data_IF_925918526768
#
_entry.id   IF_925918526768
#
_cell.length_a   1.000
_cell.length_b   1.000
_cell.length_c   1.000
_cell.angle_alpha   90.00
_cell.angle_beta   90.00
_cell.angle_gamma   90.00
#
_symmetry.space_group_name_H-M   'P 1'
#
loop_
_entity.id
_entity.type
_entity.pdbx_description
1 polymer ?
#
# COMPACT_ATOMS: atom_id res chain seq x y z
N UNK A 1 0.76 -18.37 -20.26
CA UNK A 1 1.88 -17.38 -20.23
C UNK A 1 1.28 -16.33 -20.57
N UNK A 2 1.51 -14.93 -19.80
CA UNK A 2 0.40 -13.71 -20.34
C UNK A 2 1.77 -12.71 -20.81
N UNK A 3 1.42 -11.77 -21.36
CA UNK A 3 2.07 -10.72 -22.30
C UNK A 3 1.49 -9.22 -22.08
N UNK A 4 2.03 -8.21 -21.61
CA UNK A 4 1.88 -7.35 -22.18
C UNK A 4 2.12 -6.91 -23.60
N UNK A 5 1.31 -6.29 -24.04
CA UNK A 5 1.09 -6.36 -25.04
C UNK A 5 1.44 -4.32 -25.91
N UNK A 6 2.47 -3.90 -25.79
CA UNK A 6 2.53 -2.00 -25.91
C UNK A 6 2.38 -1.70 -27.60
N UNK A 7 1.84 -0.99 -27.52
CA UNK A 7 1.21 -0.52 -29.22
C UNK A 7 2.00 1.26 -28.66
N UNK A 8 2.90 1.79 -29.42
CA UNK A 8 3.23 3.05 -29.37
C UNK A 8 2.26 3.72 -30.81
N UNK A 9 1.63 3.98 -31.10
CA UNK A 9 0.83 5.05 -32.06
C UNK A 9 1.48 6.25 -32.68
N UNK A 10 2.15 6.60 -32.09
CA UNK A 10 2.83 8.38 -31.92
C UNK A 10 3.89 7.74 -33.28
N UNK A 11 3.85 9.18 -34.30
CA UNK A 11 5.00 9.37 -35.10
C UNK A 11 6.15 9.50 -34.65
N UNK A 12 6.41 9.38 -33.90
CA UNK A 12 7.96 9.13 -32.99
C UNK A 12 8.07 8.13 -32.57
N UNK A 13 9.35 8.09 -31.99
CA UNK A 13 9.40 6.81 -30.91
C UNK A 13 8.92 7.23 -29.50
N UNK A 14 8.57 6.07 -28.83
CA UNK A 14 8.05 6.01 -27.63
C UNK A 14 9.35 5.87 -26.26
N UNK A 15 9.75 6.20 -25.38
CA UNK A 15 10.12 5.85 -23.94
C UNK A 15 9.39 4.80 -22.90
N UNK A 16 9.40 4.00 -22.65
CA UNK A 16 8.72 3.59 -21.35
C UNK A 16 10.32 3.04 -20.31
N UNK A 17 9.31 3.78 -18.74
CA UNK A 17 9.99 2.62 -17.95
C UNK A 17 9.25 1.54 -17.66
N UNK A 18 10.32 0.35 -17.32
CA UNK A 18 9.38 -0.82 -17.14
C UNK A 18 9.29 -1.51 -15.73
N UNK A 19 8.66 -0.81 -14.44
CA UNK A 19 9.29 -1.38 -13.43
C UNK A 19 8.15 -2.89 -12.97
N UNK A 20 9.15 -3.64 -12.48
CA UNK A 20 8.58 -4.99 -12.43
C UNK A 20 8.38 -5.75 -13.81
N UNK A 21 9.10 -5.38 -14.81
CA UNK A 21 8.85 -5.97 -15.45
C UNK A 21 9.99 -5.97 -16.90
N UNK A 22 10.18 -6.44 -17.77
CA UNK A 22 11.21 -6.47 -18.81
C UNK A 22 12.54 -6.52 -17.72
N UNK A 23 12.84 -6.98 -16.75
CA UNK A 23 13.96 -6.85 -16.11
C UNK A 23 14.08 -5.74 -15.70
N UNK A 24 13.41 -4.68 -15.37
CA UNK A 24 13.48 -3.54 -14.53
C UNK A 24 14.35 -2.45 -16.06
N UNK A 25 14.20 -2.90 -17.54
CA UNK A 25 14.69 -2.39 -18.15
C UNK A 25 13.91 -1.44 -18.96
N UNK A 26 14.28 -0.11 -19.18
CA UNK A 26 13.72 0.92 -19.83
C UNK A 26 13.27 0.24 -21.57
N UNK A 27 12.61 0.42 -22.01
CA UNK A 27 11.97 -0.09 -23.35
C UNK A 27 11.81 1.01 -24.34
N UNK A 28 12.27 1.23 -25.76
CA UNK A 28 12.05 2.35 -26.81
C UNK A 28 11.71 1.59 -27.31
N UNK A 29 9.61 1.91 -27.80
CA UNK A 29 9.14 1.55 -29.28
C UNK A 29 9.37 2.65 -30.03
N UNK A 30 10.10 2.28 -31.30
CA UNK A 30 9.50 2.83 -32.23
C UNK A 30 8.25 3.12 -32.88
N UNK A 31 8.26 4.26 -33.82
CA UNK A 31 7.07 5.33 -34.30
C UNK A 31 5.92 4.00 -34.54
N UNK A 32 4.79 4.08 -34.37
CA UNK A 32 4.04 2.68 -34.53
C UNK A 32 4.22 1.71 -34.84
N UNK A 33 5.29 0.95 -33.90
CA UNK A 33 5.74 -0.04 -32.96
C UNK A 33 4.82 -0.56 -32.43
N UNK A 34 5.54 -2.03 -32.05
CA UNK A 34 5.25 -2.77 -30.78
C UNK A 34 5.94 -3.51 -30.17
N UNK A 35 5.75 -3.74 -29.11
CA UNK A 35 6.25 -4.82 -28.25
C UNK A 35 5.96 -6.08 -27.18
N UNK A 36 6.11 -6.86 -26.82
CA UNK A 36 5.48 -7.65 -26.17
C UNK A 36 6.82 -8.00 -25.31
N UNK A 37 5.82 -7.82 -23.60
CA UNK A 37 6.27 -7.87 -22.51
C UNK A 37 5.97 -9.32 -21.74
N UNK A 38 6.90 -10.41 -21.47
CA UNK A 38 6.42 -11.67 -20.53
C UNK A 38 6.16 -11.07 -19.30
N UNK A 39 4.73 -11.26 -19.15
CA UNK A 39 3.99 -11.03 -17.84
C UNK A 39 3.27 -12.17 -16.85
N UNK A 40 3.89 -12.87 -16.40
CA UNK A 40 3.28 -14.25 -15.57
C UNK A 40 2.89 -13.78 -14.31
N UNK A 41 1.64 -14.62 -14.16
CA UNK A 41 0.71 -14.52 -12.73
C UNK A 41 1.62 -14.71 -11.68
N UNK A 42 0.80 -13.48 -10.40
CA UNK A 42 1.43 -13.23 -8.99
C UNK A 42 2.62 -12.38 -9.53
N UNK A 43 3.04 -11.24 -10.89
CA UNK A 43 3.68 -10.07 -10.68
C UNK A 43 3.25 -9.05 -10.88
N UNK A 44 3.92 -8.24 -10.45
CA UNK A 44 3.58 -6.71 -10.34
C UNK A 44 3.98 -5.98 -10.41
N UNK A 45 3.67 -4.55 -11.22
CA UNK A 45 4.82 -3.60 -11.86
C UNK A 45 4.15 -2.12 -12.62
N UNK A 46 4.69 -1.59 -13.34
CA UNK A 46 4.11 -0.70 -14.11
C UNK A 46 4.60 -0.51 -15.43
N UNK A 47 3.78 -0.14 -16.49
CA UNK A 47 5.02 0.54 -17.74
C UNK A 47 4.38 1.91 -17.45
N UNK A 48 5.99 2.67 -17.51
CA UNK A 48 5.44 3.96 -17.63
C UNK A 48 5.94 5.02 -18.72
N UNK A 49 5.53 6.38 -19.43
CA UNK A 49 5.19 6.99 -20.45
C UNK A 49 6.40 7.76 -20.20
N UNK A 50 7.83 8.42 -20.76
CA UNK A 50 9.06 9.14 -20.10
C UNK A 50 8.96 10.03 -21.09
N UNK A 51 8.79 11.72 -20.64
CA UNK A 51 8.66 12.71 -21.97
C UNK A 51 9.51 13.75 -21.24
N UNK A 52 10.39 14.19 -22.00
CA UNK A 52 11.67 15.03 -22.04
C UNK A 52 12.51 14.69 -20.45
N UNK A 53 12.58 13.27 -20.22
CA UNK A 53 13.33 12.96 -19.44
C UNK A 53 12.49 12.99 -18.07
N UNK A 54 11.15 12.98 -17.82
CA UNK A 54 10.44 12.93 -16.94
C UNK A 54 9.69 12.07 -17.01
N UNK A 55 8.49 11.52 -16.06
CA UNK A 55 8.00 10.11 -16.46
C UNK A 55 6.41 10.82 -15.97
N UNK A 56 5.71 10.11 -16.91
CA UNK A 56 4.21 10.64 -17.03
C UNK A 56 3.22 9.95 -16.47
N UNK A 57 2.26 9.36 -17.53
CA UNK A 57 1.73 8.47 -17.26
C UNK A 57 1.62 7.17 -17.50
N UNK A 58 1.36 6.28 -16.20
CA UNK A 58 1.56 5.26 -16.10
C UNK A 58 0.32 3.97 -15.72
N UNK A 59 0.72 2.83 -16.64
CA UNK A 59 0.24 1.73 -16.32
C UNK A 59 0.22 0.88 -15.27
N UNK A 60 -0.27 0.46 -14.21
CA UNK A 60 -0.24 0.01 -13.32
C UNK A 60 -0.63 -1.58 -13.53
N UNK A 61 0.04 -2.87 -13.35
CA UNK A 61 -0.40 -4.06 -13.25
C UNK A 61 -0.36 -4.71 -12.32
N UNK A 62 -1.25 -5.61 -12.06
CA UNK A 62 -0.68 -6.93 -10.89
C UNK A 62 -1.57 -7.71 -12.07
N UNK A 63 -0.54 -9.15 -12.38
CA UNK A 63 -1.51 -10.01 -12.59
C UNK A 63 -1.70 -11.50 -12.06
N UNK A 64 -3.22 -11.63 -11.99
CA UNK A 64 -3.77 -12.67 -11.26
C UNK A 64 -3.52 -12.63 -9.87
N UNK A 65 -3.35 -11.14 -8.94
CA UNK A 65 -3.60 -10.49 -8.09
C UNK A 65 -5.02 -10.83 -6.93
N UNK A 66 -5.89 -9.62 -7.49
CA UNK A 66 -7.05 -9.52 -6.72
C UNK A 66 -8.27 -10.87 -6.90
N UNK A 67 -7.93 -12.05 -6.10
CA UNK A 67 -8.89 -13.38 -6.21
C UNK A 67 -8.74 -13.78 -7.44
N UNK A 68 -7.13 -13.66 -8.13
CA UNK A 68 -6.99 -14.39 -9.03
C UNK A 68 -7.26 -13.66 -10.57
N UNK A 69 -7.57 -12.38 -10.35
CA UNK A 69 -7.90 -11.32 -11.55
C UNK A 69 -6.74 -10.61 -11.66
N UNK A 70 -6.78 -9.96 -12.93
CA UNK A 70 -5.81 -8.58 -13.22
C UNK A 70 -6.19 -7.68 -12.67
N UNK A 71 -5.48 -7.28 -11.95
CA UNK A 71 -5.89 -5.43 -11.70
C UNK A 71 -5.08 -4.59 -12.65
N UNK A 72 -5.37 -3.91 -13.14
CA UNK A 72 -4.55 -2.81 -14.62
C UNK A 72 -5.58 -1.51 -14.00
N UNK A 73 -4.56 -0.11 -14.10
CA UNK A 73 -5.44 0.59 -13.78
C UNK A 73 -4.01 2.20 -14.85
N UNK A 74 -5.16 3.18 -15.50
CA UNK A 74 -3.96 4.15 -15.84
C UNK A 74 -3.95 5.47 -14.87
N UNK A 75 -3.04 5.77 -14.42
CA UNK A 75 -2.30 6.53 -13.44
C UNK A 75 -1.98 7.63 -13.89
N UNK A 76 -2.08 9.05 -13.57
CA UNK A 76 -1.52 10.54 -13.99
C UNK A 76 -1.06 10.84 -13.26
N UNK A 77 -0.67 10.43 -11.86
CA UNK A 77 0.01 10.82 -10.66
C UNK A 77 1.35 11.36 -10.31
N UNK A 78 1.96 10.73 -11.65
CA UNK A 78 3.07 11.21 -11.59
C UNK A 78 3.77 12.32 -12.63
N UNK A 79 2.84 12.49 -13.64
CA UNK A 79 2.72 13.55 -14.52
C UNK A 79 1.97 13.09 -15.82
N UNK A 80 1.64 13.89 -16.75
CA UNK A 80 1.15 13.59 -18.24
C UNK A 80 2.05 14.26 -19.22
N UNK A 81 2.28 13.75 -20.46
CA UNK A 81 3.10 14.14 -21.67
C UNK A 81 2.06 13.21 -23.08
N UNK A 82 1.46 12.07 -23.17
CA UNK A 82 0.28 11.73 -24.14
C UNK A 82 -0.32 11.16 -23.61
N UNK A 83 -0.78 10.70 -24.28
CA UNK A 83 -2.39 9.45 -23.61
C UNK A 83 -2.44 8.11 -23.79
N UNK A 84 -2.39 7.78 -22.96
CA UNK A 84 -2.50 5.79 -22.50
C UNK A 84 -3.64 5.34 -21.93
N UNK A 85 -4.08 4.42 -23.18
CA UNK A 85 -5.03 3.19 -22.18
C UNK A 85 -4.72 1.69 -22.03
N UNK A 86 -5.21 1.14 -21.28
CA UNK A 86 -5.22 -0.47 -21.38
C UNK A 86 -6.73 -0.76 -20.73
N UNK A 87 -6.32 -2.24 -21.60
CA UNK A 87 -7.31 -3.33 -21.19
C UNK A 87 -6.30 -4.82 -20.93
N UNK A 88 -7.80 -5.87 -20.50
CA UNK A 88 -7.45 -6.97 -21.10
C UNK A 88 -7.54 -7.19 -22.67
N UNK A 89 -7.06 -8.24 -23.27
CA UNK A 89 -6.75 -8.42 -24.30
C UNK A 89 -8.28 -9.46 -24.77
N UNK A 90 -9.27 -9.02 -25.70
CA UNK A 90 -10.38 -9.45 -25.95
C UNK A 90 -11.64 -9.09 -25.43
N UNK A 91 -11.49 -8.10 -24.50
CA UNK A 91 -12.28 -7.11 -23.74
C UNK A 91 -13.08 -6.13 -24.90
N UNK A 92 -14.50 -6.01 -24.80
CA UNK A 92 -15.37 -5.08 -25.64
C UNK A 92 -14.51 -4.02 -25.62
N UNK A 93 -15.28 -3.00 -26.83
CA UNK A 93 -14.87 -1.66 -26.87
C UNK A 93 -15.45 -0.55 -25.75
N UNK A 94 -14.60 -0.29 -25.41
CA UNK A 94 -15.10 1.08 -24.49
C UNK A 94 -15.03 0.70 -22.83
N UNK A 95 -14.40 -0.57 -22.88
CA UNK A 95 -14.08 -1.01 -21.23
C UNK A 95 -12.17 -1.13 -21.13
N UNK A 96 -11.62 -0.43 -21.88
CA UNK A 96 -10.23 0.25 -21.61
C UNK A 96 -10.61 1.42 -20.32
N UNK A 97 -9.21 1.37 -19.24
CA UNK A 97 -8.95 1.94 -18.35
C UNK A 97 -8.15 3.55 -19.53
N UNK A 98 -8.49 4.36 -18.84
CA UNK A 98 -7.67 5.62 -19.22
C UNK A 98 -8.34 6.81 -20.07
N UNK A 99 -7.56 7.74 -20.63
CA UNK A 99 -8.33 8.75 -21.66
C UNK A 99 -7.64 9.32 -22.49
N UNK A 100 -8.46 7.96 -23.49
CA UNK A 100 -7.55 8.37 -24.84
C UNK A 100 -7.42 9.47 -25.35
N UNK A 101 -8.00 10.41 -25.44
CA UNK A 101 -7.38 11.93 -25.62
C UNK A 101 -6.68 12.58 -24.58
N UNK A 102 -6.36 12.07 -23.65
CA UNK A 102 -6.11 13.20 -22.16
C UNK A 102 -5.54 14.37 -22.58
N UNK A 103 -4.35 14.49 -23.35
CA UNK A 103 -3.43 16.03 -23.56
C UNK A 103 -4.50 16.57 -24.41
N UNK A 104 -5.45 16.36 -25.25
CA UNK A 104 -6.44 17.25 -26.08
C UNK A 104 -7.61 17.94 -25.18
N UNK A 105 -7.95 16.85 -24.16
CA UNK A 105 -9.35 17.45 -23.36
C UNK A 105 -7.99 18.48 -21.72
N UNK A 106 -6.91 18.27 -21.98
CA UNK A 106 -6.07 18.91 -20.66
C UNK A 106 -5.90 20.21 -22.11
N UNK A 107 -5.74 19.88 -23.36
CA UNK A 107 -5.27 21.47 -23.76
C UNK A 107 -6.85 22.01 -23.69
N UNK A 108 -7.62 21.54 -23.99
CA UNK A 108 -8.97 22.02 -24.28
C UNK A 108 -9.78 23.01 -22.68
N UNK A 109 -9.30 22.35 -21.65
CA UNK A 109 -9.52 22.73 -20.36
C UNK A 109 -8.73 23.78 -20.08
N UNK A 110 -7.33 23.82 -20.11
CA UNK A 110 -6.26 24.75 -20.23
C UNK A 110 -6.77 26.38 -20.64
N UNK A 111 -7.00 26.08 -22.03
CA UNK A 111 -7.40 27.19 -22.88
C UNK A 111 -8.67 28.18 -22.43
N UNK A 112 -9.79 27.32 -21.94
CA UNK A 112 -10.96 27.89 -21.77
C UNK A 112 -10.76 28.46 -19.64
N UNK A 113 -9.60 28.27 -19.58
CA UNK A 113 -9.02 28.39 -18.12
C UNK A 113 -8.55 29.58 -17.40
N UNK A 114 -9.54 30.36 -16.77
CA UNK A 114 -9.00 31.95 -16.32
C UNK A 114 -7.87 31.92 -16.53
N UNK A 115 -7.28 33.02 -16.47
CA UNK A 115 -5.67 33.89 -15.99
C UNK A 115 -5.51 33.29 -14.84
N UNK A 116 -6.41 34.24 -13.94
CA UNK A 116 -5.45 33.88 -12.46
C UNK A 116 -5.77 32.86 -12.07
N UNK A 117 -6.22 31.44 -12.64
CA UNK A 117 -6.13 29.49 -12.60
C UNK A 117 -5.03 29.44 -13.17
N UNK A 118 -4.73 30.04 -14.38
CA UNK A 118 -3.11 29.21 -15.20
C UNK A 118 -1.99 30.38 -14.22
N UNK A 119 -2.10 31.21 -13.49
CA UNK A 119 -1.39 31.73 -12.43
C UNK A 119 -0.67 30.73 -11.41
N UNK A 120 -1.59 30.30 -10.74
CA UNK A 120 -2.18 29.21 -9.80
C UNK A 120 -0.92 28.08 -10.70
N UNK A 121 -0.95 27.69 -11.98
CA UNK A 121 -0.38 26.57 -12.48
C UNK A 121 0.65 26.40 -12.84
N UNK A 122 1.29 27.60 -12.71
CA UNK A 122 2.53 28.33 -12.97
C UNK A 122 3.80 26.87 -12.43
N UNK A 123 4.20 26.38 -13.61
CA UNK A 123 5.65 25.45 -12.90
C UNK A 123 5.36 24.56 -13.10
N UNK A 124 3.90 23.68 -13.59
CA UNK A 124 3.04 22.66 -12.81
C UNK A 124 2.68 22.09 -14.58
N UNK A 125 2.11 23.26 -15.58
CA UNK A 125 1.43 22.91 -16.48
C UNK A 125 2.59 23.53 -17.21
N UNK A 126 3.16 22.85 -18.47
CA UNK A 126 4.33 22.90 -19.26
C UNK A 126 3.50 23.07 -20.67
N UNK A 127 3.68 24.53 -21.47
CA UNK A 127 3.55 24.68 -23.15
C UNK A 127 4.54 24.77 -23.91
N UNK A 128 4.30 24.68 -25.21
CA UNK A 128 4.59 24.53 -26.09
C UNK A 128 4.70 25.83 -26.26
N UNK A 129 5.62 26.31 -27.93
CA UNK A 129 5.84 27.92 -28.37
C UNK A 129 4.57 28.63 -29.03
N UNK A 130 3.56 27.93 -28.58
CA UNK A 130 1.80 27.96 -29.65
C UNK A 130 1.09 27.99 -28.13
N UNK A 131 1.55 27.83 -27.16
CA UNK A 131 0.37 27.99 -25.51
C UNK A 131 -0.07 26.80 -25.81
N UNK A 132 0.05 25.66 -26.21
CA UNK A 132 -0.58 24.27 -25.91
C UNK A 132 0.16 23.94 -24.64
N UNK A 133 -0.61 22.93 -23.82
CA UNK A 133 0.03 22.03 -22.92
C UNK A 133 0.71 20.82 -23.47
N UNK A 134 2.20 20.84 -23.31
CA UNK A 134 3.05 19.59 -23.83
C UNK A 134 2.93 18.46 -22.50
N UNK A 135 3.04 19.06 -21.61
CA UNK A 135 3.37 18.21 -20.18
C UNK A 135 2.56 18.90 -19.15
N UNK A 136 2.30 17.92 -18.29
CA UNK A 136 1.72 18.48 -16.61
C UNK A 136 2.73 17.82 -15.78
N UNK A 137 2.98 18.12 -14.57
CA UNK A 137 3.33 17.59 -13.75
C UNK A 137 3.38 16.87 -12.55
N UNK A 138 3.35 16.48 -11.74
CA UNK A 138 2.60 15.29 -10.93
C UNK A 138 1.22 15.81 -9.83
N UNK A 139 -0.19 15.73 -10.55
CA UNK A 139 -0.92 15.87 -9.84
C UNK A 139 -0.91 15.93 -8.12
N UNK A 140 -0.80 14.36 -7.59
CA UNK A 140 -0.36 14.33 -6.50
C UNK A 140 -0.11 14.84 -5.44
N UNK A 141 0.95 15.89 -6.06
CA UNK A 141 2.02 16.39 -4.98
C UNK A 141 1.33 18.11 -5.24
N UNK A 142 0.13 18.19 -5.76
CA UNK A 142 0.05 19.82 -6.12
C UNK A 142 -1.63 19.69 -6.26
N UNK A 143 -2.48 20.38 -5.46
CA UNK A 143 -4.15 20.47 -5.29
C UNK A 143 -4.27 21.01 -5.96
N UNK A 144 -4.08 22.49 -6.76
CA UNK A 144 -4.53 23.05 -7.72
C UNK A 144 -4.50 22.41 -9.05
N UNK A 145 -3.34 21.51 -9.41
CA UNK A 145 -3.15 20.62 -10.58
C UNK A 145 -4.51 19.55 -10.45
N UNK A 146 -3.99 18.92 -9.60
CA UNK A 146 -5.30 17.83 -9.42
C UNK A 146 -6.84 18.06 -9.78
N UNK A 147 -6.89 19.28 -8.77
CA UNK A 147 -8.43 20.02 -9.34
C UNK A 147 -8.83 20.41 -10.29
N UNK A 148 -7.58 20.83 -11.55
CA UNK A 148 -7.82 21.18 -13.18
C UNK A 148 -7.75 19.95 -13.87
N UNK A 149 -7.15 18.86 -13.56
CA UNK A 149 -7.32 17.31 -14.12
C UNK A 149 -8.04 16.85 -14.13
N UNK A 150 -9.36 17.11 -12.41
CA UNK A 150 -10.47 16.68 -12.55
C UNK A 150 -11.38 17.27 -13.22
N UNK A 151 -11.48 18.52 -13.85
CA UNK A 151 -12.27 19.11 -15.05
C UNK A 151 -12.59 18.75 -15.90
N UNK A 152 -11.77 17.40 -16.60
CA UNK A 152 -11.71 16.87 -17.93
C UNK A 152 -11.62 15.62 -18.01
N UNK A 153 -10.48 14.76 -16.59
CA UNK A 153 -10.29 13.31 -16.52
C UNK A 153 -11.45 12.80 -15.32
N UNK A 154 -11.66 13.34 -14.36
CA UNK A 154 -11.86 12.89 -13.73
C UNK A 154 -12.94 11.09 -13.77
N UNK A 155 -12.45 10.02 -12.91
CA UNK A 155 -13.19 8.99 -13.55
C UNK A 155 -12.75 8.02 -14.92
N UNK A 156 -11.79 9.18 -15.46
CA UNK A 156 -11.10 8.15 -16.72
C UNK A 156 -9.93 7.77 -16.28
N UNK A 157 -8.88 8.20 -15.63
CA UNK A 157 -7.54 7.75 -14.79
C UNK A 157 -7.96 8.34 -13.96
N UNK A 158 -6.79 7.73 -13.21
CA UNK A 158 -6.32 7.91 -11.55
C UNK A 158 -5.71 8.87 -11.42
N UNK A 159 -6.32 10.13 -10.86
CA UNK A 159 -5.54 11.50 -10.82
C UNK A 159 -4.76 11.95 -9.85
N UNK A 160 -5.01 11.57 -8.43
CA UNK A 160 -4.71 12.24 -7.07
C UNK A 160 -4.46 10.78 -6.37
N UNK A 161 -4.87 10.92 -5.04
CA UNK A 161 -4.55 9.93 -3.93
C UNK A 161 -6.27 9.09 -4.01
N UNK A 162 -6.00 8.11 -4.60
CA UNK A 162 -7.40 7.05 -4.58
C UNK A 162 -6.84 6.47 -2.56
N UNK A 163 -7.91 5.50 -2.66
CA UNK A 163 -7.85 4.82 -1.41
C UNK A 163 -6.71 4.28 -0.93
N UNK A 164 -5.85 4.78 0.46
CA UNK A 164 -4.52 4.15 0.58
C UNK A 164 -4.50 4.96 1.92
N UNK A 165 -3.46 4.85 2.81
CA UNK A 165 -3.65 4.76 4.15
C UNK A 165 -4.99 4.79 4.99
N UNK A 166 -6.02 4.86 4.77
CA UNK A 166 -7.46 4.94 5.41
C UNK A 166 -7.46 6.22 4.89
N UNK A 167 -7.33 6.60 4.15
CA UNK A 167 -7.82 7.78 3.13
C UNK A 167 -8.72 6.77 2.03
N UNK A 168 -10.25 7.30 1.93
CA UNK A 168 -11.67 6.43 0.87
C UNK A 168 -10.99 6.54 -0.06
N UNK A 169 -10.21 8.04 -0.49
CA UNK A 169 -9.73 8.48 -2.10
C UNK A 169 -10.80 9.50 -2.38
N UNK A 170 -10.15 9.26 -3.75
CA UNK A 170 -11.52 9.62 -4.82
C UNK A 170 -12.03 8.51 -5.48
N UNK A 171 -13.70 8.41 -5.06
CA UNK A 171 -14.49 7.40 -5.91
C UNK A 171 -14.28 7.15 -7.11
N UNK A 172 -13.80 8.28 -7.66
CA UNK A 172 -14.31 7.92 -9.15
C UNK A 172 -12.31 7.52 -9.47
N UNK A 173 -11.40 7.62 -8.49
CA UNK A 173 -10.15 7.27 -8.65
C UNK A 173 -10.65 5.44 -8.72
N UNK A 174 -11.17 5.04 -7.77
CA UNK A 174 -11.31 3.75 -6.93
C UNK A 174 -12.30 3.06 -7.85
N UNK A 175 -12.83 3.15 -8.37
CA UNK A 175 -13.99 2.79 -9.71
C UNK A 175 -12.69 2.32 -11.30
N UNK A 176 -11.83 3.47 -10.86
CA UNK A 176 -11.08 2.67 -12.47
C UNK A 176 -10.22 1.61 -11.52
N UNK A 177 -9.63 1.18 -10.30
CA UNK A 177 -8.87 0.53 -10.14
C UNK A 177 -9.52 -0.87 -9.92
N UNK A 178 -10.74 -1.44 -10.48
CA UNK A 178 -11.53 -2.32 -10.41
C UNK A 178 -10.72 -3.49 -11.59
N UNK A 179 -10.86 -4.71 -10.87
CA UNK A 179 -10.20 -5.80 -11.21
C UNK A 179 -10.59 -6.36 -12.46
N UNK A 180 -10.17 -7.04 -13.43
CA UNK A 180 -10.57 -7.47 -14.53
C UNK A 180 -11.18 -9.18 -14.25
N UNK A 181 -11.41 -9.71 -15.68
CA UNK A 181 -11.89 -10.95 -15.34
C UNK A 181 -10.78 -11.98 -15.80
N UNK A 182 -10.34 -12.84 -14.45
CA UNK A 182 -8.90 -13.97 -14.75
C UNK A 182 -7.68 -13.36 -15.22
N UNK A 183 -6.79 -13.83 -15.72
CA UNK A 183 -5.75 -13.16 -16.05
C UNK A 183 -5.38 -13.46 -17.51
N UNK A 184 -5.18 -12.55 -18.06
CA UNK A 184 -5.21 -12.36 -19.26
C UNK A 184 -4.49 -11.58 -20.29
N UNK A 185 -3.85 -11.41 -21.64
CA UNK A 185 -2.47 -10.50 -22.21
C UNK A 185 -3.54 -9.22 -22.04
N UNK A 186 -2.76 -8.11 -21.37
CA UNK A 186 -2.88 -6.92 -21.57
C UNK A 186 -2.56 -6.08 -22.18
N UNK A 187 -3.23 -5.56 -23.42
CA UNK A 187 -3.05 -4.37 -24.51
C UNK A 187 -2.58 -2.70 -23.69
N UNK A 188 -1.69 -2.29 -23.89
CA UNK A 188 -1.50 -1.29 -23.40
C UNK A 188 -1.31 -0.54 -24.70
N UNK A 189 -1.96 1.15 -24.87
CA UNK A 189 -1.68 2.00 -26.08
C UNK A 189 -1.26 2.94 -25.64
N UNK A 190 -0.26 3.60 -26.31
CA UNK A 190 0.09 4.75 -26.42
C UNK A 190 -0.02 5.77 -27.25
N UNK A 191 -0.57 7.00 -27.13
CA UNK A 191 -0.48 8.09 -28.29
C UNK A 191 -0.02 9.24 -28.28
N UNK A 192 0.34 10.14 -29.07
CA UNK A 192 -0.10 11.79 -28.86
C UNK A 192 -1.32 12.39 -29.35
N UNK A 193 -2.06 11.02 -30.45
CA UNK A 193 -2.93 11.52 -30.95
C UNK A 193 -4.44 10.99 -30.25
N UNK A 194 -4.81 9.66 -30.50
CA UNK A 194 -5.75 9.03 -29.99
C UNK A 194 -5.54 7.28 -29.40
N UNK A 195 -5.35 7.60 -28.11
CA UNK A 195 -4.66 5.91 -27.44
C UNK A 195 -6.17 4.69 -27.29
N UNK A 196 -7.19 4.72 -28.14
CA UNK A 196 -8.15 4.18 -28.05
C UNK A 196 -7.80 2.77 -28.87
N UNK A 197 -8.09 1.78 -28.26
CA UNK A 197 -7.42 0.26 -28.46
C UNK A 197 -8.03 -0.33 -29.76
N UNK A 198 -8.91 0.58 -30.15
CA UNK A 198 -9.56 0.54 -31.82
C UNK A 198 -10.10 2.10 -31.73
N UNK A 199 -9.37 2.82 -32.93
CA UNK A 199 -9.82 4.28 -33.02
C UNK A 199 -10.99 4.07 -34.02
N UNK A 200 -10.78 3.48 -34.81
CA UNK A 200 -12.12 3.64 -35.44
C UNK A 200 -13.55 3.38 -35.13
N UNK A 201 -13.47 2.94 -33.81
CA UNK A 201 -15.28 2.33 -32.80
C UNK A 201 -14.88 4.28 -32.09
N UNK A 202 -16.48 4.73 -32.14
CA UNK A 202 -16.95 5.73 -31.16
C UNK A 202 -16.34 4.97 -29.78
N UNK A 203 -15.85 6.46 -29.22
CA UNK A 203 -15.57 5.70 -27.60
C UNK A 203 -17.27 5.85 -26.89
N UNK A 204 -17.17 4.55 -26.39
CA UNK A 204 -18.70 4.38 -25.77
C UNK A 204 -18.61 5.18 -24.44
N UNK A 205 -17.45 5.20 -23.66
CA UNK A 205 -17.23 5.88 -22.35
C UNK A 205 -17.76 4.53 -21.30
N UNK A 206 -17.13 4.59 -20.24
CA UNK A 206 -17.95 4.66 -18.74
C UNK A 206 -18.83 6.04 -18.80
N UNK A 207 -19.87 5.74 -19.29
CA UNK A 207 -20.81 6.89 -19.17
C UNK A 207 -20.79 7.82 -17.66
N UNK A 208 -19.94 8.75 -17.62
CA UNK A 208 -20.12 9.55 -16.70
C UNK A 208 -21.72 10.59 -17.05
N UNK A 209 -22.81 9.74 -16.75
CA UNK A 209 -24.21 10.61 -16.85
C UNK A 209 -24.31 10.82 -15.34
N UNK A 210 -23.37 11.18 -14.81
CA UNK A 210 -23.84 11.24 -12.85
C UNK A 210 -23.14 12.43 -12.38
N UNK A 211 -22.36 13.69 -12.74
CA UNK A 211 -22.04 14.44 -11.83
C UNK A 211 -21.36 16.04 -12.23
N UNK A 212 -22.68 16.45 -13.10
CA UNK A 212 -22.37 18.24 -13.82
C UNK A 212 -23.74 18.34 -13.17
N UNK A 213 -24.41 17.96 -12.62
CA UNK A 213 -25.55 18.63 -11.81
C UNK A 213 -25.13 19.54 -10.20
N UNK A 214 -24.34 20.06 -10.02
CA UNK A 214 -24.20 20.77 -8.49
C UNK A 214 -23.13 21.66 -8.38
N UNK A 215 -22.74 22.47 -9.16
CA UNK A 215 -21.90 24.05 -8.79
C UNK A 215 -22.94 25.21 -9.55
N UNK A 216 -24.12 25.41 -9.26
CA UNK A 216 -24.51 26.77 -9.59
C UNK A 216 -26.04 27.06 -8.51
N UNK A 217 -25.79 27.25 -7.73
CA UNK A 217 -27.02 28.10 -6.60
C UNK A 217 -25.95 28.74 -5.48
N UNK A 218 -25.79 29.83 -5.94
CA UNK A 218 -25.52 30.87 -4.42
C UNK A 218 -25.29 32.32 -5.47
N UNK A 219 -26.46 33.40 -5.41
CA UNK A 219 -26.17 34.38 -6.43
C UNK A 219 -27.66 34.51 -6.43
N UNK A 220 -28.49 34.76 -5.80
CA UNK A 220 -29.85 35.46 -6.51
C UNK A 220 -29.45 37.55 -6.62
N UNK A 221 -29.84 37.56 -7.97
CA UNK A 221 -30.61 38.56 -8.00
C UNK A 221 -31.18 38.95 -9.32
N UNK A 222 -32.40 38.77 -9.58
CA UNK A 222 -33.57 39.42 -10.42
C UNK A 222 -33.30 39.18 -12.01
N UNK A 223 -33.70 38.59 -12.87
CA UNK A 223 -35.25 39.22 -13.83
C UNK A 223 -35.94 38.12 -14.33
N UNK A 224 -36.91 38.16 -14.56
CA UNK A 224 -38.03 37.52 -15.23
C UNK A 224 -37.80 37.42 -16.70
N UNK A 225 -38.61 36.29 -16.70
CA UNK A 225 -38.74 35.73 -18.35
C UNK A 225 -39.39 34.52 -18.79
N UNK A 226 -40.30 34.23 -18.80
CA UNK A 226 -41.21 32.98 -20.01
C UNK A 226 -40.76 31.77 -20.10
N UNK A 227 -41.34 30.69 -19.80
CA UNK A 227 -42.22 30.05 -20.71
C UNK A 227 -41.51 28.59 -21.26
N UNK A 228 -41.33 27.36 -21.05
CA UNK A 228 -42.30 26.47 -22.10
C UNK A 228 -42.38 24.98 -21.26
N UNK A 229 -43.42 24.81 -21.41
CA UNK A 229 -43.93 23.31 -21.23
C UNK A 229 -43.38 22.14 -21.52
N UNK A 230 -43.24 21.04 -21.23
CA UNK A 230 -43.65 19.39 -21.97
C UNK A 230 -43.69 18.81 -20.77
N UNK A 231 -44.92 18.15 -20.59
CA UNK A 231 -45.14 16.91 -20.01
C UNK A 231 -44.80 15.27 -20.27
N UNK A 232 -44.30 14.46 -19.33
CA UNK A 232 -44.68 13.28 -19.86
C UNK A 232 -44.94 12.64 -18.51
N UNK A 233 -46.27 12.00 -18.29
CA UNK A 233 -47.02 10.77 -17.70
C UNK A 233 -46.45 10.01 -16.77
N UNK A 234 -46.57 9.44 -15.81
CA UNK A 234 -46.64 8.34 -14.80
C UNK A 234 -47.28 7.35 -14.76
N UNK A 235 -46.92 6.60 -15.10
CA UNK A 235 -48.02 4.89 -15.63
C UNK A 235 -47.24 4.50 -13.84
N UNK A 236 -47.89 4.43 -13.26
CA UNK A 236 -47.74 3.40 -11.89
C UNK A 236 -49.24 2.41 -11.64
N UNK A 237 -48.40 0.67 -11.54
CA UNK A 237 -49.97 -0.42 -10.73
C UNK A 237 -48.51 -1.05 -10.12
N UNK A 238 -48.58 -1.16 -8.54
CA UNK A 238 -49.52 -2.23 -8.16
C UNK A 238 -48.95 -3.51 -8.00
N UNK A 239 -49.85 -4.43 -7.44
CA UNK A 239 -50.09 -4.14 -5.80
C UNK A 239 -49.15 -5.64 -5.35
N UNK A 240 -48.92 -5.90 -3.80
CA UNK A 240 -49.34 -7.23 -2.78
C UNK A 240 -48.81 -8.66 -3.29
N UNK A 241 -48.92 -9.39 -2.70
CA UNK A 241 -48.52 -9.32 -0.90
C UNK A 241 -48.13 -11.28 -0.76
N UNK A 242 -47.79 -11.32 0.37
CA UNK A 242 -47.85 -12.40 1.53
C UNK A 242 -46.67 -12.63 2.58
N UNK A 243 -46.74 -12.87 3.65
CA UNK A 243 -46.19 -13.34 4.96
C UNK A 243 -46.39 -14.39 5.08
N UNK A 244 -45.60 -15.31 5.47
CA UNK A 244 -45.70 -16.59 6.30
C UNK A 244 -44.92 -16.65 7.58
N UNK A 245 -44.90 -16.93 8.83
CA UNK A 245 -44.06 -17.17 9.61
C UNK A 245 -44.31 -18.88 10.22
N UNK A 246 -42.99 -19.50 10.49
CA UNK A 246 -43.36 -20.64 11.44
C UNK A 246 -41.77 -20.21 11.84
N UNK A 247 -41.76 -20.51 13.24
CA UNK A 247 -42.03 -21.41 14.36
C UNK A 247 -40.24 -22.17 14.45
N UNK A 248 -39.24 -22.35 15.41
CA UNK A 248 -38.92 -23.32 15.91
C UNK A 248 -39.03 -25.11 16.17
N UNK A 249 -38.79 -25.86 16.36
CA UNK A 249 -37.68 -25.75 18.02
C UNK A 249 -36.54 -26.60 17.89
N UNK A 250 -35.57 -26.56 18.88
CA UNK A 250 -34.51 -26.73 20.42
C UNK A 250 -34.04 -28.40 19.75
N UNK A 251 -32.89 -28.16 20.15
CA UNK A 251 -31.96 -29.02 19.77
C UNK A 251 -31.03 -29.12 21.60
N UNK A 252 -31.71 -30.05 22.42
CA UNK A 252 -31.16 -30.17 24.05
C UNK A 252 -29.50 -30.65 23.88
N UNK A 253 -28.55 -30.50 24.11
CA UNK A 253 -27.81 -31.29 24.95
C UNK A 253 -26.43 -30.80 25.39
N UNK A 254 -26.58 -30.42 26.70
CA UNK A 254 -25.22 -30.20 26.96
C UNK A 254 -25.31 -30.48 28.49
N UNK A 255 -24.43 -31.78 28.77
CA UNK A 255 -24.30 -32.32 30.50
C UNK A 255 -22.69 -33.01 30.23
N UNK A 256 -22.04 -32.16 30.60
CA UNK A 256 -20.82 -33.01 30.92
C UNK A 256 -20.27 -32.33 31.94
N UNK A 257 -20.39 -32.98 33.27
CA UNK A 257 -19.88 -32.73 34.74
C UNK A 257 -18.26 -33.36 34.30
N UNK A 258 -17.53 -32.02 34.66
CA UNK A 258 -15.80 -32.87 34.56
C UNK A 258 -15.52 -32.33 36.24
N UNK A 259 -15.17 -33.05 36.97
CA UNK A 259 -14.91 -33.16 38.23
C UNK A 259 -13.50 -32.76 38.48
N UNK A 260 -12.65 -31.70 38.62
CA UNK A 260 -11.29 -31.15 38.96
C UNK A 260 -10.84 -31.61 40.32
N UNK A 261 -10.18 -32.68 39.63
CA UNK A 261 -8.99 -33.21 41.42
C UNK A 261 -8.02 -32.33 41.32
N UNK A 262 -7.48 -31.84 42.37
CA UNK A 262 -6.37 -30.69 42.62
C UNK A 262 -4.94 -31.95 42.74
N UNK A 263 -3.87 -31.69 42.27
CA UNK A 263 -3.33 -31.86 42.52
C UNK A 263 -2.08 -30.76 42.97
N UNK A 264 -1.18 -30.63 43.66
CA UNK A 264 -0.23 -29.91 44.59
C UNK A 264 1.28 -30.74 44.09
N UNK A 265 1.79 -29.58 43.44
CA UNK A 265 3.16 -30.39 42.78
C UNK A 265 3.89 -29.13 43.62
N UNK A 266 4.91 -29.99 44.74
CA UNK A 266 5.67 -29.02 45.44
C UNK A 266 6.98 -28.08 45.35
N UNK A 267 6.53 -26.94 45.77
CA UNK A 267 8.38 -25.99 45.53
C UNK A 267 9.87 -26.82 45.71
N UNK A 268 10.59 -26.57 44.80
CA UNK A 268 11.76 -27.13 44.91
C UNK A 268 12.80 -26.33 43.85
N UNK A 269 12.75 -24.85 44.11
CA UNK A 269 13.33 -23.93 43.48
C UNK A 269 15.21 -24.46 43.88
N UNK A 270 16.09 -24.72 43.46
CA UNK A 270 17.46 -25.04 43.71
C UNK A 270 18.21 -23.63 42.65
N UNK A 271 18.43 -22.73 43.35
CA UNK A 271 19.19 -21.53 42.88
C UNK A 271 20.55 -21.80 42.52
N UNK A 272 20.72 -22.06 41.23
CA UNK A 272 22.17 -22.19 41.12
C UNK A 272 22.90 -21.02 40.72
N UNK A 273 23.40 -20.34 41.18
CA UNK A 273 24.15 -19.02 40.77
C UNK A 273 25.57 -18.85 39.71
N UNK A 274 24.80 -18.97 38.70
CA UNK A 274 25.72 -18.78 37.69
C UNK A 274 26.49 -17.72 37.24
N UNK A 275 27.66 -17.62 37.28
CA UNK A 275 28.47 -16.63 37.34
C UNK A 275 27.96 -16.10 35.73
N UNK A 276 27.33 -14.62 35.71
CA UNK A 276 27.31 -13.88 34.94
C UNK A 276 28.26 -13.92 33.97
N UNK A 277 28.56 -14.73 32.71
CA UNK A 277 29.20 -14.44 31.40
C UNK A 277 29.00 -13.31 31.14
N UNK A 278 30.39 -12.25 30.72
CA UNK A 278 30.32 -11.14 29.99
C UNK A 278 29.56 -11.01 29.02
N UNK A 279 28.93 -10.02 28.85
CA UNK A 279 27.55 -9.84 27.58
C UNK A 279 28.51 -9.93 26.53
N UNK A 280 27.75 -10.21 25.68
CA UNK A 280 28.83 -10.63 24.08
C UNK A 280 28.78 -8.80 23.75
N UNK A 281 29.99 -8.56 23.14
CA UNK A 281 30.34 -7.09 22.19
C UNK A 281 30.14 -7.34 20.95
N UNK A 282 29.67 -6.63 20.27
CA UNK A 282 29.25 -6.37 18.72
C UNK A 282 30.76 -6.55 18.01
N UNK A 283 30.89 -7.75 17.36
CA UNK A 283 31.96 -7.95 17.04
C UNK A 283 32.31 -7.55 15.08
N UNK A 284 31.34 -7.13 14.51
CA UNK A 284 31.19 -6.91 13.21
C UNK A 284 29.63 -6.74 12.62
N UNK A 285 29.34 -5.73 11.24
CA UNK A 285 28.12 -6.10 10.99
C UNK A 285 27.00 -6.70 11.30
N UNK A 286 25.43 -6.50 11.97
CA UNK A 286 24.85 -7.47 12.43
C UNK A 286 23.87 -7.04 13.60
N UNK A 287 23.38 -7.95 14.41
CA UNK A 287 23.07 -6.94 15.43
C UNK A 287 22.63 -7.77 17.20
N UNK A 288 23.22 -7.30 17.98
CA UNK A 288 22.84 -7.97 19.21
C UNK A 288 22.06 -8.25 19.59
N UNK A 289 21.10 -9.43 20.03
CA UNK A 289 19.73 -9.63 20.34
C UNK A 289 19.57 -10.36 21.68
N UNK A 290 18.63 -9.31 22.22
CA UNK A 290 18.86 -9.96 24.05
C UNK A 290 17.18 -10.31 24.19
N UNK A 291 17.01 -11.44 24.56
CA UNK A 291 15.92 -11.97 24.81
C UNK A 291 15.77 -11.64 26.85
N UNK A 292 14.83 -10.38 26.97
CA UNK A 292 14.69 -10.08 27.91
C UNK A 292 13.60 -10.56 28.94
N UNK A 293 12.76 -11.81 28.27
CA UNK A 293 11.96 -12.30 29.01
C UNK A 293 12.69 -13.39 30.12
N UNK A 294 11.87 -13.91 30.71
CA UNK A 294 11.81 -15.51 32.09
C UNK A 294 11.89 -16.52 31.29
N UNK A 295 11.51 -16.74 30.03
CA UNK A 295 11.30 -18.19 28.87
C UNK A 295 12.41 -17.60 27.72
N UNK A 296 12.76 -19.19 27.39
CA UNK A 296 13.43 -19.62 25.62
C UNK A 296 12.87 -18.79 25.24
N UNK A 297 13.09 -18.24 23.90
CA UNK A 297 12.39 -17.88 22.76
C UNK A 297 13.25 -17.88 21.28
N UNK A 298 12.61 -18.48 20.59
CA UNK A 298 13.12 -18.51 19.63
C UNK A 298 12.92 -17.01 18.25
N UNK A 299 14.09 -16.25 17.93
CA UNK A 299 13.98 -15.07 16.90
C UNK A 299 14.19 -15.77 15.45
N UNK A 300 13.01 -14.95 14.46
CA UNK A 300 13.15 -15.36 13.21
C UNK A 300 14.07 -13.89 12.42
N UNK A 301 14.24 -14.40 11.33
CA UNK A 301 15.04 -13.28 10.72
C UNK A 301 14.35 -12.97 9.33
N UNK A 302 13.82 -11.82 8.66
CA UNK A 302 13.22 -11.86 7.56
C UNK A 302 13.93 -10.58 6.39
N UNK A 303 14.79 -11.40 5.50
CA UNK A 303 14.56 -9.78 4.46
C UNK A 303 13.46 -9.90 3.39
N UNK A 304 13.41 -8.51 3.52
CA UNK A 304 11.94 -7.66 2.98
C UNK A 304 12.48 -7.82 1.66
N UNK A 305 10.94 -8.54 0.92
CA UNK A 305 10.63 -8.43 -0.18
C UNK A 305 10.95 -7.43 -1.72
N UNK A 306 10.97 -6.15 -0.95
CA UNK A 306 11.12 -4.79 -1.54
C UNK A 306 12.27 -4.11 -1.39
N UNK A 307 13.12 -4.72 -1.09
CA UNK A 307 14.64 -4.29 -1.61
C UNK A 307 15.08 -5.10 -2.83
N UNK A 308 13.94 -5.69 -3.42
CA UNK A 308 14.72 -6.17 -4.78
C UNK A 308 15.56 -7.43 -4.71
N UNK A 309 15.89 -8.15 -3.28
CA UNK A 309 16.64 -9.28 -3.45
C UNK A 309 15.90 -9.72 -2.03
N UNK A 310 15.21 -9.46 -1.28
CA UNK A 310 14.88 -10.41 0.18
C UNK A 310 13.37 -11.26 -0.01
N UNK A 311 13.10 -12.13 0.39
CA UNK A 311 11.68 -13.49 0.02
C UNK A 311 10.64 -13.17 0.75
N UNK A 312 10.50 -12.63 1.83
CA UNK A 312 9.93 -12.08 2.96
C UNK A 312 8.76 -10.92 2.14
N UNK A 313 7.45 -11.31 2.23
CA UNK A 313 6.51 -10.55 1.37
C UNK A 313 5.32 -10.21 2.92
N UNK A 314 3.95 -9.30 2.74
CA UNK A 314 2.92 -8.85 3.67
C UNK A 314 3.02 -9.80 4.65
N UNK A 315 3.36 -11.55 4.61
CA UNK A 315 2.68 -12.58 5.50
C UNK A 315 3.91 -13.06 6.22
N UNK A 316 5.40 -12.49 6.16
CA UNK A 316 6.64 -12.82 6.42
C UNK A 316 6.98 -14.64 7.07
N UNK A 317 6.64 -15.34 5.56
CA UNK A 317 6.22 -16.81 5.82
C UNK A 317 7.95 -17.29 4.97
N UNK A 318 8.68 -16.28 4.71
CA UNK A 318 9.77 -16.81 4.22
C UNK A 318 11.06 -16.51 5.14
N UNK A 319 11.64 -17.16 6.46
CA UNK A 319 12.45 -16.61 7.44
C UNK A 319 14.15 -17.30 6.91
N UNK A 320 15.10 -16.73 6.75
CA UNK A 320 16.14 -16.25 6.17
C UNK A 320 16.96 -17.37 7.31
N UNK A 321 16.51 -17.12 8.40
CA UNK A 321 17.21 -17.77 9.63
C UNK A 321 16.48 -16.98 11.07
N UNK A 322 16.91 -18.50 11.89
CA UNK A 322 16.67 -18.31 13.24
C UNK A 322 17.74 -18.37 14.51
N UNK A 323 17.56 -17.94 15.73
CA UNK A 323 18.37 -17.94 17.00
C UNK A 323 17.60 -18.16 18.11
N UNK A 324 17.81 -19.38 18.88
CA UNK A 324 17.27 -19.46 19.74
C UNK A 324 17.94 -19.02 21.26
N UNK A 325 17.40 -18.09 22.22
CA UNK A 325 17.76 -17.36 23.26
C UNK A 325 17.38 -17.64 24.19
N UNK A 326 18.02 -18.64 25.03
CA UNK A 326 17.42 -18.56 26.74
C UNK A 326 16.79 -17.53 27.69
N UNK A 327 16.42 -17.37 28.85
CA UNK A 327 15.44 -16.07 29.46
C UNK A 327 17.35 -15.32 29.68
N UNK A 328 17.23 -13.94 29.80
CA UNK A 328 18.27 -12.99 29.60
C UNK A 328 19.14 -13.12 29.24
N UNK A 329 19.51 -14.29 28.33
CA UNK A 329 20.41 -14.02 27.18
C UNK A 329 20.74 -13.10 26.09
N UNK A 330 21.90 -12.26 26.08
CA UNK A 330 22.03 -11.95 24.45
C UNK A 330 22.93 -12.65 23.87
N UNK A 331 22.98 -12.75 22.35
CA UNK A 331 24.10 -12.86 21.20
C UNK A 331 24.33 -12.01 19.80
N UNK A 332 25.10 -12.32 19.63
CA UNK A 332 25.41 -11.49 18.71
C UNK A 332 24.97 -12.00 17.22
N UNK A 333 24.38 -11.56 16.81
CA UNK A 333 24.07 -12.30 14.98
C UNK A 333 24.53 -11.53 14.27
N UNK A 334 25.93 -11.98 13.36
CA UNK A 334 26.15 -11.80 11.91
C UNK A 334 25.43 -11.19 10.93
N UNK A 335 25.47 -10.58 10.25
CA UNK A 335 24.43 -10.21 9.09
C UNK A 335 25.34 -9.69 8.02
N UNK A 336 24.82 -10.01 7.12
CA UNK A 336 25.27 -9.36 5.33
C UNK A 336 24.73 -7.94 5.50
N UNK A 337 26.16 -6.66 5.22
CA UNK A 337 26.06 -5.25 5.07
C UNK A 337 24.73 -4.97 4.69
N UNK A 338 24.26 -5.70 2.95
CA UNK A 338 23.07 -5.61 2.42
C UNK A 338 21.98 -6.11 2.97
N UNK A 339 21.99 -6.61 4.33
CA UNK A 339 20.31 -7.19 5.15
C UNK A 339 19.82 -6.17 5.44
N UNK A 340 18.23 -5.95 4.97
CA UNK A 340 17.48 -4.92 5.04
C UNK A 340 15.94 -5.65 5.59
N UNK A 341 15.76 -5.90 6.86
CA UNK A 341 14.70 -6.89 7.06
C UNK A 341 13.96 -6.42 7.98
N UNK A 342 13.48 -7.59 9.20
CA UNK A 342 12.94 -7.48 10.19
C UNK A 342 13.61 -8.71 11.09
N UNK A 343 13.24 -8.67 12.49
CA UNK A 343 13.12 -9.87 13.31
C UNK A 343 12.40 -9.91 14.55
N UNK A 344 11.46 -10.84 14.65
CA UNK A 344 10.96 -11.45 15.26
C UNK A 344 10.48 -12.44 16.27
N UNK A 345 9.98 -12.56 17.34
CA UNK A 345 9.67 -13.65 17.73
C UNK A 345 8.72 -14.47 17.83
N UNK A 346 9.36 -15.52 17.20
CA UNK A 346 8.56 -16.83 16.26
C UNK A 346 8.01 -16.89 15.25
N UNK A 347 7.01 -17.90 14.48
CA UNK A 347 7.31 -17.25 13.19
C UNK A 347 5.03 -16.82 12.62
N UNK A 348 4.78 -16.64 14.14
CA UNK A 348 3.28 -16.44 13.79
C UNK A 348 3.01 -15.00 14.33
N UNK A 349 2.05 -13.93 12.98
CA UNK A 349 1.24 -13.15 13.66
C UNK A 349 0.27 -12.97 14.31
N UNK A 350 0.01 -12.02 15.52
CA UNK A 350 0.24 -10.65 15.02
C UNK A 350 1.55 -10.77 16.04
N UNK A 351 2.68 -10.00 16.00
CA UNK A 351 3.79 -10.28 16.46
C UNK A 351 4.55 -8.68 16.11
N UNK A 352 5.57 -8.12 17.19
CA UNK A 352 6.43 -7.35 17.44
C UNK A 352 7.59 -7.46 16.41
N UNK A 353 7.72 -6.54 16.03
CA UNK A 353 9.00 -6.67 14.91
C UNK A 353 10.48 -5.19 15.62
N UNK A 354 11.27 -5.80 15.49
CA UNK A 354 12.42 -4.97 14.96
C UNK A 354 12.62 -4.80 13.47
N UNK A 355 12.43 -3.42 13.11
CA UNK A 355 12.49 -3.17 11.70
C UNK A 355 14.32 -2.62 11.63
N UNK A 356 14.63 -3.24 10.49
CA UNK A 356 16.17 -2.31 10.09
C UNK A 356 17.01 -2.72 8.89
N UNK A 357 18.42 -1.87 8.60
CA UNK A 357 19.20 -2.19 7.48
C UNK A 357 20.33 -1.82 8.64
N UNK A 358 21.14 -3.02 8.06
CA UNK A 358 22.47 -3.21 8.63
C UNK A 358 23.11 -1.85 7.80
N UNK A 359 23.23 -1.65 6.85
CA UNK A 359 23.97 -0.19 6.08
C UNK A 359 22.78 0.20 5.18
N UNK A 360 22.39 1.06 5.39
CA UNK A 360 21.65 2.43 4.36
C UNK A 360 22.61 3.14 3.38
N UNK A 361 21.82 2.90 2.11
CA UNK A 361 22.74 3.85 1.36
C UNK A 361 23.26 5.52 1.21
N UNK A 362 21.98 6.05 2.03
CA UNK A 362 22.35 7.61 2.31
C UNK A 362 23.69 8.07 2.96
N UNK A 363 23.66 7.25 4.00
CA UNK A 363 24.77 7.69 4.70
C UNK A 363 25.82 6.88 5.61
N UNK A 364 25.58 5.57 4.66
CA UNK A 364 26.21 4.09 5.05
C UNK A 364 26.12 3.66 6.91
N UNK A 365 25.10 4.09 7.53
CA UNK A 365 25.04 3.73 8.58
C UNK A 365 23.67 2.81 9.29
N UNK A 366 24.28 1.67 10.20
CA UNK A 366 23.13 0.61 10.45
C UNK A 366 21.39 1.86 10.96
N UNK A 367 20.48 1.21 10.60
CA UNK A 367 19.32 2.12 10.87
C UNK A 367 18.19 1.32 11.01
N UNK A 368 17.62 1.68 12.51
CA UNK A 368 16.40 0.33 13.06
C UNK A 368 15.74 1.39 13.75
N UNK A 369 14.48 0.18 13.98
CA UNK A 369 13.21 1.08 14.84
C UNK A 369 12.60 -0.15 15.07
N UNK A 370 11.17 -0.26 16.09
CA UNK A 370 10.68 -0.80 16.71
C UNK A 370 9.00 -0.78 15.51
N UNK A 371 8.36 -1.79 15.80
CA UNK A 371 6.91 -1.85 14.82
C UNK A 371 6.79 -2.88 15.49
N UNK A 372 4.86 -1.94 15.74
CA UNK A 372 3.58 -2.63 16.30
C UNK A 372 2.81 -2.83 15.16
N UNK A 373 2.81 -2.51 13.72
CA UNK A 373 1.73 -2.55 12.85
C UNK A 373 1.53 -3.73 12.24
N UNK A 374 2.08 -4.86 12.66
CA UNK A 374 1.76 -6.22 12.33
C UNK A 374 1.11 -7.24 13.77
N UNK A 375 0.70 -5.96 14.65
CA UNK A 375 0.49 -6.36 15.99
C UNK A 375 1.70 -5.93 17.27
N UNK A 376 1.43 -6.73 18.60
CA UNK A 376 2.46 -6.68 19.50
C UNK A 376 2.12 -8.10 20.46
N UNK A 377 3.50 -8.87 20.12
CA UNK A 377 3.15 -9.57 21.18
C UNK A 377 4.47 -9.83 22.67
N UNK A 378 4.52 -8.00 23.06
CA UNK A 378 5.70 -8.25 23.73
C UNK A 378 6.33 -6.68 23.37
N UNK A 379 7.12 -5.93 24.47
CA UNK A 379 8.09 -4.81 24.21
C UNK A 379 8.94 -4.95 23.65
N UNK A 380 9.92 -4.16 23.02
CA UNK A 380 10.66 -4.11 22.50
C UNK A 380 11.50 -2.90 21.99
N UNK A 381 13.32 -2.52 22.31
CA UNK A 381 13.43 -1.40 22.43
C UNK A 381 15.19 -1.86 21.03
N UNK A 382 15.31 -0.56 20.33
CA UNK A 382 16.54 -0.55 19.58
C UNK A 382 17.48 0.23 20.40
N UNK A 383 18.90 -0.25 19.77
CA UNK A 383 19.90 1.17 20.80
C UNK A 383 21.01 0.62 19.64
N UNK A 384 21.77 2.39 19.59
CA UNK A 384 23.06 2.29 18.80
C UNK A 384 24.15 1.49 19.59
N UNK A 385 24.94 0.62 18.69
CA UNK A 385 25.94 -0.04 19.48
C UNK A 385 27.59 1.11 19.40
N UNK A 386 27.29 2.08 19.04
CA UNK A 386 28.36 2.83 18.68
C UNK A 386 28.00 4.02 19.22
N UNK A 387 29.26 4.23 20.11
CA UNK A 387 29.09 6.05 20.91
C UNK A 387 27.73 6.22 21.70
N UNK A 388 27.38 7.30 21.99
CA UNK A 388 26.06 7.44 22.59
C UNK A 388 24.94 6.05 22.78
N UNK A 389 24.99 5.77 23.95
CA UNK A 389 23.79 4.54 23.77
C UNK A 389 22.33 4.88 23.60
N UNK A 390 21.96 5.88 22.33
CA UNK A 390 20.77 6.17 22.08
C UNK A 390 20.07 4.78 22.24
N UNK A 391 18.76 4.88 22.42
CA UNK A 391 17.66 3.87 22.43
C UNK A 391 16.16 4.59 21.79
N UNK A 392 15.15 3.64 21.30
CA UNK A 392 14.08 4.02 21.06
C UNK A 392 12.88 2.69 21.21
N UNK A 393 12.10 2.60 21.53
CA UNK A 393 11.37 1.84 21.14
C UNK A 393 10.39 1.73 22.83
N UNK A 394 9.93 0.63 23.40
CA UNK A 394 9.38 0.45 24.92
C UNK A 394 9.75 -0.68 25.78
N UNK A 395 9.51 -0.57 27.23
CA UNK A 395 9.44 -1.69 27.74
C UNK A 395 8.03 -1.71 28.41
N UNK A 396 7.33 -1.15 28.33
CA UNK A 396 5.82 -1.46 28.93
C UNK A 396 5.61 -2.40 28.51
N UNK A 397 4.50 -2.90 29.34
CA UNK A 397 3.63 -4.16 28.83
C UNK A 397 2.20 -3.49 28.37
N UNK A 398 2.12 -3.50 26.54
CA UNK A 398 0.83 -2.72 26.51
C UNK A 398 -0.21 -3.57 26.44
N UNK A 399 0.23 -4.89 26.18
CA UNK A 399 -0.96 -5.82 26.02
C UNK A 399 -1.70 -6.31 27.33
N UNK A 400 -0.97 -6.24 28.43
CA UNK A 400 -1.57 -6.20 30.16
C UNK A 400 -2.59 -5.20 29.74
N UNK A 401 -4.09 -4.80 30.13
CA UNK A 401 -5.11 -3.90 30.48
C UNK A 401 -5.44 -3.79 29.03
N UNK A 402 -5.16 -4.17 27.94
CA UNK A 402 -5.95 -3.80 26.65
C UNK A 402 -7.47 -3.93 26.27
N UNK A 403 -8.02 -3.49 25.92
CA UNK A 403 -9.37 -3.87 25.94
C UNK A 403 -9.54 -4.86 25.18
N UNK A 404 -10.41 -6.08 25.45
CA UNK A 404 -10.83 -7.00 24.71
C UNK A 404 -10.67 -7.10 23.29
N UNK A 405 -11.36 -5.69 22.57
CA UNK A 405 -11.23 -5.21 21.32
C UNK A 405 -10.25 -4.85 20.94
N UNK A 406 -9.41 -4.61 21.55
CA UNK A 406 -8.13 -4.55 21.13
C UNK A 406 -7.29 -5.70 20.74
N UNK A 407 -7.43 -6.62 21.24
CA UNK A 407 -6.61 -8.27 22.04
C UNK A 407 -6.77 -9.14 20.34
N UNK A 408 -6.10 -10.06 20.05
CA UNK A 408 -6.54 -11.31 19.46
C UNK A 408 -5.80 -12.32 20.03
N UNK A 409 -6.16 -13.54 19.67
CA UNK A 409 -5.76 -15.01 19.87
C UNK A 409 -4.26 -15.18 18.59
N UNK A 410 -3.24 -15.44 18.54
CA UNK A 410 -2.45 -16.43 17.60
C UNK A 410 -3.13 -17.69 17.50
N UNK A 411 -2.20 -18.18 16.55
CA UNK A 411 -2.75 -19.94 16.81
C UNK A 411 -2.03 -20.73 17.43
N UNK A 412 -0.81 -20.67 18.33
CA UNK A 412 -0.71 -21.05 19.39
C UNK A 412 -1.22 -20.49 21.05
N UNK A 413 -2.58 -19.94 20.80
CA UNK A 413 -3.32 -19.62 22.01
C UNK A 413 -3.01 -18.19 22.67
N UNK A 414 -1.79 -17.92 22.53
CA UNK A 414 -1.17 -16.58 23.06
C UNK A 414 -2.24 -15.69 22.75
N UNK A 415 -2.44 -14.43 23.69
CA UNK A 415 -2.88 -13.48 23.67
C UNK A 415 -2.49 -12.43 23.22
N UNK A 416 -2.24 -10.78 22.53
CA UNK A 416 -1.55 -10.36 21.92
C UNK A 416 -2.47 -9.29 21.14
N UNK A 417 -1.92 -8.14 21.25
CA UNK A 417 -2.28 -6.91 20.87
C UNK A 417 -2.42 -7.19 19.11
N UNK A 418 -3.65 -6.82 18.99
CA UNK A 418 -4.15 -7.48 17.25
C UNK A 418 -3.52 -6.21 16.16
N UNK A 419 -3.21 -6.57 15.09
CA UNK A 419 -2.37 -5.74 14.15
C UNK A 419 -2.74 -4.13 14.23
N UNK A 420 -2.18 -3.56 13.94
CA UNK A 420 -2.66 -1.81 13.79
C UNK A 420 -2.62 -1.83 12.37
N UNK A 421 -1.80 -2.30 11.61
CA UNK A 421 -2.09 -2.42 10.12
C UNK A 421 -2.47 -3.21 8.74
N UNK A 422 -3.03 -4.42 9.58
CA UNK A 422 -3.12 -5.33 8.70
C UNK A 422 -2.46 -6.03 7.75
N UNK A 423 -2.47 -6.79 6.84
CA UNK A 423 -1.46 -6.94 5.08
C UNK A 423 -1.73 -5.67 4.96
N UNK A 424 0.04 -5.39 4.95
CA UNK A 424 0.28 -3.75 4.73
C UNK A 424 -0.75 -3.38 4.04
N UNK A 425 -1.36 -2.03 4.46
CA UNK A 425 -2.56 -0.82 4.40
C UNK A 425 -3.56 -1.30 4.63
N UNK A 426 -3.70 -2.70 5.72
CA UNK A 426 -5.22 -3.01 5.42
C UNK A 426 -5.67 -1.45 6.72
N UNK A 427 -7.02 -2.12 7.13
CA UNK A 427 -7.69 -1.41 7.94
C UNK A 427 -7.03 -0.96 9.45
N UNK A 428 -6.64 -2.32 9.61
CA UNK A 428 -6.08 -2.47 10.79
C UNK A 428 -7.05 -2.76 12.07
N UNK A 429 -7.07 -2.95 12.86
CA UNK A 429 -8.00 -2.85 14.24
C UNK A 429 -7.93 -1.71 15.06
N UNK A 430 -8.66 -0.89 15.28
CA UNK A 430 -9.12 0.51 15.69
C UNK A 430 -8.65 0.59 16.95
N UNK A 431 -9.47 -0.18 17.86
CA UNK A 431 -9.33 -0.28 19.16
C UNK A 431 -7.45 -0.15 20.05
N UNK A 432 -7.24 -1.70 18.72
CA UNK A 432 -5.36 -1.83 19.50
C UNK A 432 -4.75 -0.43 18.66
N UNK A 433 -5.58 0.33 17.58
CA UNK A 433 -4.51 1.21 17.45
C UNK A 433 -4.53 2.66 18.78
N UNK A 434 -6.03 2.81 19.08
CA UNK A 434 -6.18 3.85 20.02
C UNK A 434 -5.36 3.15 21.10
N UNK A 435 -5.28 2.05 21.57
CA UNK A 435 -4.73 1.82 22.66
C UNK A 435 -3.47 1.99 22.78
N UNK A 436 -2.54 1.77 21.16
CA UNK A 436 -1.26 2.11 21.37
C UNK A 436 -1.16 3.38 21.17
N UNK A 437 -1.65 4.16 20.65
CA UNK A 437 -1.11 5.28 21.08
C UNK A 437 -1.56 6.00 22.02
N UNK A 438 -2.34 5.55 22.68
CA UNK A 438 -2.69 5.84 24.43
C UNK A 438 -1.53 5.75 25.02
N UNK A 439 -0.90 4.40 24.99
CA UNK A 439 0.13 3.33 25.75
C UNK A 439 1.52 4.33 25.50
N UNK A 440 1.59 4.54 24.04
CA UNK A 440 3.02 4.58 23.43
C UNK A 440 3.60 6.31 23.15
N UNK A 441 2.32 6.89 22.56
CA UNK A 441 2.20 8.01 21.91
C UNK A 441 2.69 7.59 20.92
N UNK A 442 3.26 8.59 19.99
CA UNK A 442 3.29 8.70 18.44
C UNK A 442 5.30 8.32 18.41
N UNK A 443 6.03 8.20 19.07
CA UNK A 443 7.51 8.34 18.82
C UNK A 443 8.19 7.29 19.20
N UNK A 444 7.23 6.24 19.98
CA UNK A 444 8.18 5.11 20.19
C UNK A 444 7.82 3.72 19.65
N UNK A 445 7.03 3.49 18.62
CA UNK A 445 7.02 2.48 17.52
C UNK A 445 6.24 2.82 16.41
N UNK A 446 6.32 2.25 15.54
CA UNK A 446 5.70 2.27 14.36
C UNK A 446 4.44 1.65 14.45
N UNK A 447 2.69 2.56 14.64
CA UNK A 447 1.64 1.74 14.93
C UNK A 447 0.95 1.99 13.88
N UNK A 448 0.71 2.84 13.31
CA UNK A 448 0.22 2.98 11.93
C UNK A 448 0.58 3.95 11.02
N UNK A 449 1.21 3.69 9.45
CA UNK A 449 2.00 4.50 8.50
C UNK A 449 3.30 4.33 8.89
N UNK A 450 3.99 4.90 7.70
CA UNK A 450 5.46 4.48 8.19
C UNK A 450 6.28 6.05 8.21
N UNK A 451 5.74 6.71 9.18
CA UNK A 451 6.74 8.67 9.42
C UNK A 451 6.32 8.57 11.03
N UNK A 452 6.88 9.24 11.49
CA UNK A 452 6.95 9.97 13.10
C UNK A 452 7.53 9.11 14.32
N UNK A 453 8.14 8.29 14.05
CA UNK A 453 9.00 7.72 14.91
C UNK A 453 11.02 7.97 14.50
N UNK A 454 11.65 8.29 15.25
CA UNK A 454 12.75 8.22 14.85
C UNK A 454 13.15 7.13 15.45
N UNK A 455 14.30 6.76 13.74
CA UNK A 455 14.86 5.59 13.95
C UNK A 455 16.52 6.00 14.29
N UNK A 456 17.24 4.40 14.94
CA UNK A 456 18.15 4.73 15.55
C UNK A 456 19.32 4.49 14.68
N UNK A 457 20.16 5.41 14.22
CA UNK A 457 21.37 5.09 13.47
C UNK A 457 23.03 4.31 14.33
N UNK A 458 23.22 3.45 13.45
CA UNK A 458 24.81 3.44 14.84
C UNK A 458 25.82 3.04 13.62
N UNK A 459 27.03 3.50 13.80
CA UNK A 459 28.15 3.81 12.66
C UNK A 459 29.00 2.55 12.45
N UNK A 460 28.89 1.54 13.38
CA UNK A 460 29.48 0.01 13.30
C UNK A 460 29.07 -0.65 12.17
N UNK A 461 27.60 -0.29 12.15
CA UNK A 461 26.93 -1.07 11.39
C UNK A 461 26.38 -2.73 12.06
N UNK A 462 26.31 -2.18 13.36
CA UNK A 462 25.37 -3.34 14.56
C UNK A 462 24.46 -2.46 15.23
N UNK A 463 23.50 -2.74 15.51
CA UNK A 463 22.49 -1.86 16.83
C UNK A 463 22.01 -3.20 17.68
N UNK A 464 21.16 -3.07 18.44
CA UNK A 464 21.01 -3.59 19.82
C UNK A 464 19.36 -3.70 20.02
N UNK A 465 18.80 -4.94 19.65
CA UNK A 465 17.39 -5.14 19.67
C UNK A 465 17.42 -5.87 21.19
N UNK A 466 16.53 -5.75 22.29
CA UNK A 466 15.59 -6.21 23.44
C UNK A 466 14.48 -6.38 23.28
N UNK A 467 14.00 -7.59 23.42
CA UNK A 467 12.93 -8.21 23.79
C UNK A 467 12.50 -8.67 24.67
N UNK A 468 11.51 -7.78 25.24
CA UNK A 468 10.59 -7.92 26.72
C UNK A 468 9.48 -8.95 26.32
N UNK A 469 9.20 -9.95 26.89
CA UNK A 469 8.17 -10.72 27.08
C UNK A 469 7.26 -10.58 28.47
N UNK A 470 5.99 -10.54 28.09
CA UNK A 470 5.31 -10.54 29.30
C UNK A 470 5.10 -11.50 30.24
#
# INVERSE_FOLDING_TARGET
>A
MHYLRIKNRSNHAQTFQCHGYNGNKDLTIKANGNADIPAADGTSGAIIAVHEGVIGEQCEITKAGWQGNDTIDISNICGAGGNMTCQQVGDPAGKFKGHETFMQACNTAWHKLPQAKKDQLKGRVFLDSKGNVKRIGPPKDFQPLEQFVRTFANGRTYIGVGAWGGNKGNPEDNKQSAAGKGSKDILIVYSDGNAAPDPSKKFTGQSIMGAFGVMSAAGEDAAEGAEAEAEVDVGAEGAEEEATQAENPASEDAAVAEAEQEAQATDGAEVMMSAAAAAPKASGPGILLTNKSGKKNTYYFYDNYWNGNGEAGANFDHPLKHVELGANQTVYVPLSVNFKGRVQRGTQLPATWGEFQVKASNDGQAHGDISIQQGCDGAATVASTAGPNVSNGFTKNIVKGAPAAALKKKPNGETVLANTEGNWNGPGNQAAIDWAYKQLGHSKAYIKGGTGVPDIASKNNCLHFTFYVV
#
